data_IF_135932297903
#
_entry.id   IF_135932297903
#
_cell.length_a   1.000
_cell.length_b   1.000
_cell.length_c   1.000
_cell.angle_alpha   90.00
_cell.angle_beta   90.00
_cell.angle_gamma   90.00
#
_symmetry.space_group_name_H-M   'P 1'
#
loop_
_entity.id
_entity.type
_entity.pdbx_description
1 polymer ?
#
# COMPACT_ATOMS: atom_id res chain seq x y z
N UNK A 1 -15.38 -8.35 -8.28
CA UNK A 1 -15.32 -8.03 -9.40
C UNK A 1 -13.94 -9.14 -9.94
N UNK A 2 -13.85 -9.91 -10.96
CA UNK A 2 -12.97 -10.27 -11.57
C UNK A 2 -11.43 -9.90 -11.82
N UNK A 3 -10.30 -10.13 -11.55
CA UNK A 3 -9.23 -9.72 -11.33
C UNK A 3 -8.00 -10.93 -11.63
N UNK A 4 -7.08 -10.63 -11.99
CA UNK A 4 -5.98 -11.72 -12.24
C UNK A 4 -5.04 -11.58 -10.99
N UNK A 5 -4.88 -11.88 -10.20
CA UNK A 5 -4.07 -12.19 -8.80
C UNK A 5 -2.89 -12.87 -9.03
N UNK A 6 -1.54 -11.93 -8.85
CA UNK A 6 -0.18 -12.55 -8.71
C UNK A 6 -0.04 -12.99 -7.60
N UNK A 7 0.41 -14.37 -7.32
CA UNK A 7 1.12 -14.90 -5.85
C UNK A 7 1.89 -15.22 -5.72
N UNK A 8 2.86 -15.05 -4.90
CA UNK A 8 4.32 -15.99 -4.82
C UNK A 8 3.30 -17.34 -4.06
N UNK A 9 4.16 -18.26 -4.73
CA UNK A 9 3.40 -19.57 -4.24
C UNK A 9 3.97 -20.57 -2.53
N UNK A 10 5.10 -19.47 -2.48
CA UNK A 10 5.86 -19.94 -1.00
C UNK A 10 5.62 -19.23 0.40
N UNK A 11 4.98 -17.53 0.14
CA UNK A 11 4.60 -17.09 0.96
C UNK A 11 3.36 -16.71 1.46
N UNK A 12 2.92 -17.24 -0.32
CA UNK A 12 0.92 -16.88 -0.64
C UNK A 12 0.81 -15.53 -0.43
N UNK A 13 1.77 -14.50 -0.26
CA UNK A 13 1.70 -12.94 -0.50
C UNK A 13 1.35 -12.42 -1.67
N UNK A 14 0.10 -11.50 -1.72
CA UNK A 14 -0.20 -11.20 -2.96
C UNK A 14 0.73 -9.84 -3.44
N UNK A 15 1.13 -9.85 -5.07
CA UNK A 15 1.85 -8.52 -5.46
C UNK A 15 1.06 -7.57 -5.83
N UNK A 16 0.08 -8.05 -6.52
CA UNK A 16 -0.82 -7.48 -7.64
C UNK A 16 -2.42 -7.68 -7.90
N UNK A 17 -3.27 -6.96 -8.05
CA UNK A 17 -4.47 -7.62 -9.06
C UNK A 17 -4.78 -6.47 -9.94
N UNK A 18 -5.08 -7.01 -11.16
CA UNK A 18 -4.33 -6.57 -12.58
C UNK A 18 -6.14 -6.67 -13.27
N UNK A 19 -6.43 -6.02 -14.10
CA UNK A 19 -7.78 -6.50 -14.87
C UNK A 19 -7.56 -7.19 -15.80
N UNK A 20 -5.67 -7.17 -16.44
CA UNK A 20 -5.34 -7.90 -17.29
C UNK A 20 -4.47 -8.94 -17.30
N UNK A 21 -4.36 -10.42 -17.85
CA UNK A 21 -3.32 -11.26 -17.90
C UNK A 21 -1.86 -10.60 -18.17
N UNK A 22 -1.87 -9.57 -19.21
CA UNK A 22 -0.99 -9.41 -19.99
C UNK A 22 -0.31 -8.11 -18.74
N UNK A 23 -0.85 -7.08 -17.86
CA UNK A 23 -0.71 -6.05 -17.27
C UNK A 23 -0.42 -7.02 -15.73
N UNK A 24 -1.02 -8.15 -15.67
CA UNK A 24 -0.02 -9.08 -14.19
C UNK A 24 1.35 -9.60 -14.65
N UNK A 25 1.35 -10.20 -15.88
CA UNK A 25 2.67 -10.80 -16.09
C UNK A 25 3.66 -9.43 -16.39
N UNK A 26 3.49 -8.57 -16.48
CA UNK A 26 3.99 -7.52 -17.35
C UNK A 26 4.78 -6.85 -15.64
N UNK A 27 3.81 -6.80 -14.71
CA UNK A 27 4.24 -6.12 -13.42
C UNK A 27 4.93 -7.41 -12.52
N UNK A 28 4.75 -8.65 -12.81
CA UNK A 28 5.58 -9.53 -12.23
C UNK A 28 6.62 -9.55 -12.35
N UNK A 29 7.12 -9.40 -14.11
CA UNK A 29 8.85 -9.12 -14.57
C UNK A 29 9.25 -7.94 -13.68
N UNK A 30 8.59 -6.99 -13.27
CA UNK A 30 9.08 -5.83 -13.26
C UNK A 30 9.33 -5.62 -11.82
N UNK A 31 8.59 -6.95 -10.80
CA UNK A 31 8.72 -6.90 -9.32
C UNK A 31 10.13 -8.00 -9.28
N UNK A 32 9.98 -9.05 -9.80
CA UNK A 32 11.31 -9.88 -9.67
C UNK A 32 13.00 -9.38 -10.29
N UNK A 33 12.90 -8.12 -11.46
CA UNK A 33 13.42 -7.28 -11.75
C UNK A 33 14.26 -6.56 -10.50
N UNK A 34 13.37 -5.82 -9.99
CA UNK A 34 13.42 -4.75 -9.16
C UNK A 34 14.13 -5.73 -7.66
N UNK A 35 13.63 -6.95 -7.35
CA UNK A 35 13.71 -7.67 -6.31
C UNK A 35 15.35 -8.38 -6.45
N UNK A 36 15.84 -8.87 -7.83
CA UNK A 36 16.77 -9.55 -7.85
C UNK A 36 17.89 -8.76 -8.85
N UNK A 37 17.49 -6.67 -8.22
CA UNK A 37 18.83 -6.20 -8.34
C UNK A 37 19.85 -6.15 -7.64
N UNK A 38 20.02 -6.55 -6.71
CA UNK A 38 20.99 -6.65 -6.03
C UNK A 38 21.18 -8.21 -5.39
N UNK A 39 20.60 -9.21 -5.88
CA UNK A 39 20.85 -10.98 -5.73
C UNK A 39 21.59 -11.47 -7.10
N UNK A 40 22.09 -12.67 -6.48
CA UNK A 40 23.12 -13.32 -7.58
C UNK A 40 22.00 -14.61 -7.68
N UNK A 41 21.89 -15.21 -9.12
CA UNK A 41 20.90 -16.19 -9.42
C UNK A 41 21.39 -17.51 -8.63
N UNK A 42 22.17 -17.34 -7.49
CA UNK A 42 22.69 -18.83 -6.94
C UNK A 42 22.19 -18.29 -5.50
N UNK A 43 22.12 -17.28 -5.25
CA UNK A 43 21.80 -16.17 -3.71
C UNK A 43 20.23 -17.02 -3.57
N UNK A 44 20.35 -17.17 -1.94
CA UNK A 44 19.06 -17.32 -1.64
C UNK A 44 18.20 -15.97 -1.46
N UNK A 45 17.40 -16.34 -2.58
CA UNK A 45 15.86 -14.94 -2.15
C UNK A 45 16.18 -14.41 -3.48
N UNK A 46 17.03 -14.87 -4.27
CA UNK A 46 16.68 -14.60 -5.93
C UNK A 46 15.10 -15.11 -6.64
N UNK A 47 14.19 -14.69 -6.86
CA UNK A 47 12.84 -14.85 -7.61
C UNK A 47 12.94 -15.34 -9.27
N UNK A 48 11.97 -16.19 -9.36
CA UNK A 48 12.22 -17.03 -10.60
C UNK A 48 10.13 -16.51 -11.11
N UNK A 49 10.00 -16.54 -12.93
CA UNK A 49 8.41 -16.35 -12.32
C UNK A 49 8.13 -17.61 -11.89
N UNK A 50 8.92 -19.14 -12.16
CA UNK A 50 7.96 -20.56 -11.99
C UNK A 50 7.78 -20.11 -10.11
N UNK A 51 8.25 -19.38 -9.26
CA UNK A 51 7.87 -18.96 -8.17
C UNK A 51 6.35 -18.09 -7.71
N UNK A 52 6.21 -18.04 -8.87
CA UNK A 52 4.82 -17.12 -8.92
C UNK A 52 3.46 -17.60 -9.64
N UNK A 53 2.43 -17.77 -9.14
CA UNK A 53 1.22 -17.70 -9.82
C UNK A 53 0.22 -16.82 -10.53
N UNK A 54 -0.40 -17.25 -11.17
CA UNK A 54 -1.07 -15.68 -12.01
C UNK A 54 -2.64 -16.50 -12.31
N UNK A 55 -3.31 -15.88 -11.32
CA UNK A 55 -4.68 -16.51 -11.68
C UNK A 55 -6.01 -15.63 -12.14
N UNK A 56 -7.35 -16.13 -12.46
CA UNK A 56 -8.12 -14.95 -12.46
C UNK A 56 -9.24 -15.24 -11.23
N UNK A 57 -9.51 -14.59 -10.29
CA UNK A 57 -10.31 -14.96 -9.02
C UNK A 57 -10.84 -13.39 -8.72
N UNK A 58 -11.98 -13.53 -7.86
CA UNK A 58 -13.52 -12.94 -7.73
C UNK A 58 -12.38 -12.10 -6.48
N UNK A 59 -12.60 -10.69 -6.80
CA UNK A 59 -11.79 -9.90 -5.74
C UNK A 59 -12.97 -9.15 -5.15
N UNK A 60 -12.86 -9.05 -3.61
CA UNK A 60 -13.87 -7.86 -3.30
C UNK A 60 -12.82 -6.37 -3.03
N UNK A 61 -13.65 -5.57 -3.37
CA UNK A 61 -12.69 -4.16 -3.24
C UNK A 61 -12.44 -3.36 -1.79
N UNK A 62 -11.46 -3.29 -1.61
CA UNK A 62 -11.90 -2.46 0.30
C UNK A 62 -11.69 -0.86 -0.27
N UNK A 63 -12.28 -0.55 -0.64
CA UNK A 63 -12.57 1.29 -1.43
C UNK A 63 -12.87 2.36 -0.66
N UNK A 64 -12.93 1.83 0.88
CA UNK A 64 -13.21 2.77 1.96
C UNK A 64 -13.10 2.32 3.27
N UNK A 65 -13.00 3.41 4.13
CA UNK A 65 -12.99 3.19 5.28
C UNK A 65 -14.30 2.22 6.53
N UNK A 66 -16.03 2.05 6.18
CA UNK A 66 -16.74 1.58 6.18
C UNK A 66 -16.23 -0.11 5.65
N UNK A 67 -15.60 -0.65 4.31
CA UNK A 67 -15.23 -1.81 3.69
C UNK A 67 -13.89 -2.65 4.67
N UNK A 68 -13.25 -1.33 4.91
CA UNK A 68 -12.11 -2.31 5.63
C UNK A 68 -12.43 -2.44 7.00
N UNK A 69 -13.44 -1.85 7.71
CA UNK A 69 -14.00 -2.16 9.31
C UNK A 69 -13.97 -3.47 8.93
N UNK A 70 -15.57 -3.40 7.77
CA UNK A 70 -16.29 -4.49 7.88
C UNK A 70 -15.26 -6.18 7.59
N UNK A 71 -14.12 -5.86 7.04
CA UNK A 71 -13.15 -6.89 5.97
C UNK A 71 -12.30 -7.15 7.33
N UNK A 72 -11.84 -6.24 8.26
CA UNK A 72 -11.49 -6.31 9.52
C UNK A 72 -12.18 -7.13 10.66
N UNK A 73 -13.41 -6.82 10.55
CA UNK A 73 -14.41 -7.78 11.85
C UNK A 73 -14.59 -6.51 13.05
N UNK A 74 -14.25 -5.05 12.45
CA UNK A 74 -13.93 -4.11 13.33
C UNK A 74 -16.03 -3.68 14.18
N UNK A 75 -15.95 -3.49 14.73
CA UNK A 75 -17.48 -2.96 15.81
C UNK A 75 -18.12 -1.70 14.67
N UNK A 76 -19.31 -1.47 14.61
CA UNK A 76 -19.74 -0.38 13.82
C UNK A 76 -19.62 0.60 15.18
N UNK A 77 -18.99 0.45 16.28
CA UNK A 77 -18.79 1.72 17.04
C UNK A 77 -18.38 2.84 16.45
N UNK A 78 -18.49 4.34 16.85
CA UNK A 78 -18.16 5.09 16.42
C UNK A 78 -16.31 5.63 16.27
N UNK A 79 -15.53 5.74 15.65
CA UNK A 79 -14.22 6.40 15.94
C UNK A 79 -14.23 6.80 17.34
N UNK A 80 -13.78 6.12 18.62
CA UNK A 80 -12.78 6.90 19.68
C UNK A 80 -13.38 8.25 19.56
N UNK A 81 -13.93 9.04 20.49
CA UNK A 81 -13.81 10.47 21.03
C UNK A 81 -12.31 10.66 21.23
N UNK A 82 -11.76 11.09 20.73
CA UNK A 82 -10.31 11.52 21.29
C UNK A 82 -10.60 12.38 22.25
N UNK A 83 -10.29 12.70 23.81
CA UNK A 83 -10.21 14.11 24.77
C UNK A 83 -9.26 14.95 24.27
N UNK A 84 -9.51 16.35 24.85
CA UNK A 84 -8.57 17.15 25.19
C UNK A 84 -7.70 17.79 23.65
N UNK A 85 -8.57 16.68 22.43
CA UNK A 85 -7.43 17.42 21.05
C UNK A 85 -8.27 19.10 20.53
N UNK A 86 -7.07 19.62 20.49
CA UNK A 86 -7.23 20.77 19.50
C UNK A 86 -7.65 20.87 18.27
N UNK A 87 -9.04 21.61 17.96
CA UNK A 87 -10.13 21.34 17.16
C UNK A 87 -9.20 21.71 15.98
N UNK A 88 -7.98 22.20 15.54
CA UNK A 88 -7.62 22.33 14.45
C UNK A 88 -6.65 21.06 13.85
N UNK A 89 -6.67 20.12 14.89
CA UNK A 89 -5.60 18.65 14.49
C UNK A 89 -7.19 17.56 14.28
N UNK A 90 -8.17 17.94 14.79
CA UNK A 90 -9.74 16.57 14.77
C UNK A 90 -9.39 16.22 13.71
N UNK A 91 -9.53 16.89 12.44
CA UNK A 91 -9.47 16.62 11.21
C UNK A 91 -8.40 15.64 11.08
N UNK A 92 -7.32 15.99 10.94
CA UNK A 92 -6.47 14.97 10.82
C UNK A 92 -6.15 13.86 11.77
N UNK A 93 -6.35 14.21 12.45
CA UNK A 93 -6.27 12.53 13.37
C UNK A 93 -7.19 11.48 13.37
N UNK A 94 -8.60 12.26 12.88
CA UNK A 94 -9.66 11.18 11.68
C UNK A 94 -9.23 10.98 11.01
N UNK A 95 -8.77 11.73 9.46
CA UNK A 95 -8.01 11.36 8.64
C UNK A 95 -6.99 10.06 8.49
N UNK A 96 -5.98 9.72 9.73
CA UNK A 96 -4.94 9.30 9.92
C UNK A 96 -5.38 7.87 10.74
N UNK A 97 -6.07 7.79 11.49
CA UNK A 97 -6.88 6.68 11.99
C UNK A 97 -7.84 5.85 10.89
N UNK A 98 -8.64 6.81 9.62
CA UNK A 98 -9.08 6.30 8.68
C UNK A 98 -7.78 5.45 7.96
N UNK A 99 -6.97 6.07 7.30
CA UNK A 99 -5.92 5.70 6.53
C UNK A 99 -5.18 4.18 7.06
N UNK A 100 -4.74 4.27 8.41
CA UNK A 100 -4.48 3.45 9.43
C UNK A 100 -5.26 1.97 9.43
N UNK A 101 -6.64 2.40 9.28
CA UNK A 101 -7.73 1.32 9.19
C UNK A 101 -7.54 0.32 8.14
N UNK A 102 -7.33 1.33 6.71
CA UNK A 102 -7.65 1.25 5.15
C UNK A 102 -6.44 0.20 5.15
N UNK A 103 -5.16 0.81 5.81
CA UNK A 103 -4.00 -0.04 4.79
C UNK A 103 -3.83 -1.21 6.02
N UNK A 104 -4.39 -1.25 7.15
CA UNK A 104 -4.36 -2.59 7.57
C UNK A 104 -5.03 -3.63 7.30
N UNK A 105 -6.36 -3.28 6.59
CA UNK A 105 -7.06 -3.83 5.65
C UNK A 105 -6.32 -4.32 4.43
N UNK A 106 -5.67 -3.77 4.25
CA UNK A 106 -5.02 -3.88 2.46
C UNK A 106 -3.95 -4.84 3.06
N UNK A 107 -3.03 -4.82 3.55
CA UNK A 107 -2.03 -5.20 3.90
C UNK A 107 -2.19 -6.67 4.58
N UNK A 108 -3.59 -6.61 5.16
CA UNK A 108 -4.16 -8.50 5.66
C UNK A 108 -4.93 -8.88 4.49
N UNK A 109 -5.32 -8.56 3.45
CA UNK A 109 -5.72 -8.71 2.17
C UNK A 109 -4.48 -9.22 1.14
N UNK A 110 -3.55 -8.69 1.22
CA UNK A 110 -2.28 -9.30 0.91
C UNK A 110 -1.42 -9.88 1.14
N UNK A 111 -1.96 -10.54 2.69
CA UNK A 111 -0.95 -11.44 3.24
C UNK A 111 0.36 -10.79 3.55
N UNK A 112 0.48 -9.26 3.93
CA UNK A 112 1.59 -9.06 4.03
C UNK A 112 1.88 -7.99 5.40
N UNK A 113 2.74 -8.24 6.37
CA UNK A 113 3.27 -8.08 7.54
C UNK A 113 4.17 -7.13 8.02
N UNK A 114 4.54 -6.11 7.89
CA UNK A 114 5.84 -5.36 7.89
C UNK A 114 6.94 -5.66 8.94
N UNK A 115 7.74 -6.47 9.01
CA UNK A 115 8.66 -6.75 9.65
C UNK A 115 10.23 -5.63 9.50
N UNK A 116 10.00 -4.90 10.36
CA UNK A 116 10.98 -3.83 10.62
C UNK A 116 12.35 -4.49 10.97
N UNK A 117 12.96 -5.39 11.73
CA UNK A 117 13.60 -6.24 11.49
C UNK A 117 14.59 -6.93 11.07
N UNK A 118 13.58 -7.23 9.64
CA UNK A 118 13.84 -7.64 8.53
C UNK A 118 14.54 -6.44 7.25
N UNK A 119 15.72 -6.61 7.14
CA UNK A 119 16.17 -5.55 5.75
C UNK A 119 16.16 -6.07 4.52
N UNK A 120 15.96 -7.17 4.56
CA UNK A 120 15.52 -8.35 3.02
C UNK A 120 13.82 -8.08 2.63
N UNK A 121 12.96 -7.31 3.21
CA UNK A 121 11.61 -6.80 3.15
C UNK A 121 11.46 -5.88 2.93
N UNK A 122 11.81 -5.32 1.87
CA UNK A 122 11.12 -4.16 1.25
C UNK A 122 9.75 -3.65 1.49
N UNK A 123 9.71 -2.54 1.96
CA UNK A 123 8.48 -2.06 2.62
C UNK A 123 8.27 -0.40 1.23
N UNK A 124 7.10 -0.34 1.19
CA UNK A 124 6.86 0.67 0.32
C UNK A 124 5.87 1.63 0.89
N UNK A 125 6.42 3.39 0.43
CA UNK A 125 5.38 3.93 0.82
C UNK A 125 4.96 5.00 -0.42
N UNK A 126 3.50 5.20 -0.10
CA UNK A 126 2.82 6.13 -1.01
C UNK A 126 3.49 7.57 -0.79
N UNK A 127 4.30 7.84 -2.31
CA UNK A 127 5.10 9.66 -1.99
C UNK A 127 4.51 10.50 -2.95
N UNK A 128 3.78 11.51 -2.19
CA UNK A 128 3.65 12.82 -2.15
C UNK A 128 4.42 14.07 -2.85
N UNK A 129 3.80 14.78 -3.79
CA UNK A 129 4.24 16.30 -3.86
C UNK A 129 3.26 17.48 -3.70
N UNK A 130 3.59 18.77 -3.14
CA UNK A 130 3.06 19.35 -3.17
C UNK A 130 2.38 20.25 -4.72
N UNK A 131 1.20 19.99 -5.47
CA UNK A 131 0.76 20.56 -6.53
C UNK A 131 0.18 22.24 -6.37
N UNK A 132 1.08 23.68 -6.62
CA UNK A 132 0.25 24.79 -6.17
C UNK A 132 -1.51 24.83 -7.09
N UNK A 133 -0.87 24.27 -8.28
CA UNK A 133 -2.37 24.22 -8.93
C UNK A 133 -3.74 23.51 -8.49
N UNK A 134 -3.69 22.57 -7.63
CA UNK A 134 -4.58 22.08 -6.98
C UNK A 134 -4.18 22.35 -5.25
N UNK A 135 -3.44 22.85 -4.99
CA UNK A 135 -3.36 23.85 -3.60
C UNK A 135 -3.25 22.42 -3.01
N UNK A 136 -2.71 21.37 -2.97
CA UNK A 136 -2.45 20.09 -1.87
C UNK A 136 -1.35 19.29 -2.47
N UNK A 137 -1.28 18.31 -1.64
CA UNK A 137 -0.72 16.89 -1.76
C UNK A 137 -1.07 15.77 -2.89
N UNK A 138 -0.57 15.76 -4.45
CA UNK A 138 -0.82 14.80 -5.20
C UNK A 138 0.46 13.98 -5.45
N UNK A 139 -0.55 13.07 -5.52
CA UNK A 139 0.44 12.06 -5.34
C UNK A 139 1.65 12.17 -6.62
N UNK A 140 2.98 12.01 -6.56
CA UNK A 140 4.05 11.92 -7.02
C UNK A 140 4.26 10.43 -8.03
N UNK A 141 4.23 10.62 -8.91
CA UNK A 141 4.55 9.48 -9.94
C UNK A 141 6.23 9.27 -10.31
N UNK A 142 6.91 9.45 -9.25
CA UNK A 142 8.46 9.35 -9.22
C UNK A 142 8.84 7.88 -10.01
N UNK A 143 9.90 8.26 -11.30
CA UNK A 143 11.00 7.62 -11.72
C UNK A 143 11.79 7.08 -11.03
N UNK A 144 11.77 5.68 -10.80
CA UNK A 144 12.79 4.59 -10.48
C UNK A 144 13.81 5.17 -9.38
N UNK A 145 13.09 4.88 -8.23
CA UNK A 145 14.44 3.88 -7.47
C UNK A 145 13.49 3.59 -6.11
N UNK A 146 13.81 2.76 -5.61
CA UNK A 146 13.76 2.42 -4.03
C UNK A 146 14.81 3.32 -3.78
N UNK A 147 14.59 4.68 -3.70
CA UNK A 147 14.92 6.03 -3.11
C UNK A 147 15.54 5.67 -1.63
N UNK A 148 16.63 5.70 -1.30
CA UNK A 148 17.10 6.02 0.07
C UNK A 148 16.58 8.03 0.65
N UNK A 149 15.09 7.67 -0.16
CA UNK A 149 14.43 8.99 0.69
C UNK A 149 14.31 8.27 1.97
N UNK A 150 15.04 8.56 3.00
CA UNK A 150 14.44 8.36 4.65
C UNK A 150 12.96 9.33 4.76
N UNK A 151 12.41 8.32 4.24
CA UNK A 151 10.69 8.54 4.43
C UNK A 151 10.95 7.79 5.43
N UNK A 152 11.46 8.05 6.70
CA UNK A 152 10.68 8.06 8.08
C UNK A 152 9.57 7.54 8.54
N UNK A 153 8.39 8.20 7.87
CA UNK A 153 7.01 7.65 7.91
C UNK A 153 6.60 6.57 7.82
N UNK A 154 6.28 6.60 9.44
CA UNK A 154 4.85 5.42 10.26
C UNK A 154 4.81 4.31 9.35
N UNK A 155 5.02 3.18 10.18
CA UNK A 155 5.31 1.72 10.44
C UNK A 155 4.00 1.23 9.59
N UNK A 156 2.92 2.06 10.10
CA UNK A 156 1.34 1.77 9.72
C UNK A 156 0.93 2.13 8.10
N UNK A 157 1.67 2.63 7.18
CA UNK A 157 1.36 3.11 5.98
C UNK A 157 2.59 2.84 5.25
N UNK A 158 2.77 1.30 5.15
CA UNK A 158 3.96 0.67 3.96
C UNK A 158 3.14 -0.60 3.80
N UNK A 159 3.46 -0.79 2.49
CA UNK A 159 2.89 -1.84 1.58
C UNK A 159 4.01 -2.86 0.83
N UNK A 160 3.32 -4.38 0.93
CA UNK A 160 4.71 -5.38 0.31
C UNK A 160 5.14 -4.83 -1.07
N UNK A 161 4.22 -3.79 -1.93
CA UNK A 161 4.95 -3.72 -3.74
C UNK A 161 4.47 -2.55 -3.56
N UNK A 162 5.54 -1.29 -4.41
CA UNK A 162 5.53 -0.43 -5.15
C UNK A 162 4.32 0.03 -5.74
N UNK A 163 3.40 -0.67 -6.75
CA UNK A 163 1.94 -1.02 -7.05
C UNK A 163 1.30 -0.95 -5.94
N UNK A 164 1.05 -1.17 -4.82
CA UNK A 164 -0.10 -1.28 -3.97
C UNK A 164 -0.21 0.07 -2.93
N UNK A 165 1.23 0.59 -2.97
CA UNK A 165 1.29 1.47 -2.26
C UNK A 165 1.20 3.20 -3.43
N UNK A 166 1.47 3.08 -4.53
CA UNK A 166 0.94 4.03 -5.82
C UNK A 166 -0.70 3.79 -5.43
N UNK A 167 -1.68 2.77 -5.52
CA UNK A 167 -2.86 2.86 -5.81
C UNK A 167 -3.40 3.32 -4.04
N UNK A 168 -3.06 2.76 -3.45
CA UNK A 168 -3.52 2.96 -2.06
C UNK A 168 -3.12 5.01 -1.86
N UNK A 169 -2.29 5.37 -2.33
CA UNK A 169 -1.92 7.02 -2.31
C UNK A 169 -2.63 7.42 -3.40
N UNK A 170 -3.16 6.90 -4.13
CA UNK A 170 -3.76 7.62 -5.35
C UNK A 170 -5.53 8.00 -4.69
N UNK A 171 -5.56 6.24 -4.17
CA UNK A 171 -7.19 6.49 -3.93
C UNK A 171 -7.55 7.02 -3.00
N UNK A 172 -6.51 6.79 -1.55
CA UNK A 172 -6.77 7.48 -0.56
C UNK A 172 -6.05 9.20 -0.26
N UNK A 173 -5.36 9.89 -1.50
CA UNK A 173 -5.14 10.77 -1.58
C UNK A 173 -6.09 12.69 -0.99
N UNK A 174 -7.46 12.51 -0.69
CA UNK A 174 -8.04 13.50 -0.24
C UNK A 174 -7.57 13.03 1.48
N UNK A 175 -7.47 11.87 1.74
CA UNK A 175 -7.58 11.34 3.46
C UNK A 175 -6.13 11.76 3.60
N UNK A 176 -4.90 11.54 2.94
CA UNK A 176 -3.49 12.62 2.98
C UNK A 176 -4.13 13.85 3.32
N UNK A 177 -4.63 14.68 1.97
CA UNK A 177 -4.08 16.06 2.48
C UNK A 177 -5.33 16.47 3.65
N UNK A 178 -6.23 15.81 4.26
CA UNK A 178 -6.73 16.25 5.69
C UNK A 178 -5.40 15.85 6.69
N UNK A 179 -4.77 15.54 6.60
CA UNK A 179 -3.86 14.52 7.18
C UNK A 179 -2.43 15.53 7.08
N UNK A 180 -2.46 15.64 5.98
CA UNK A 180 -0.90 16.77 5.45
C UNK A 180 -1.03 18.22 5.61
N UNK A 181 -1.98 18.50 5.80
CA UNK A 181 -2.33 20.22 5.38
C UNK A 181 -2.99 20.10 6.57
N UNK A 182 -3.11 21.76 6.95
CA UNK A 182 -3.20 22.67 8.64
C UNK A 182 -4.63 23.28 7.55
N UNK A 183 -4.22 24.01 6.59
CA UNK A 183 -5.83 24.42 6.03
C UNK A 183 -6.28 24.03 5.15
N UNK A 184 -7.59 23.18 5.18
CA UNK A 184 -8.02 22.61 3.78
C UNK A 184 -9.74 22.59 4.24
#
# INVERSE_FOLDING_TARGET
MKKYVVRNKTTNEVLGKFDTKNQASEKLVEYITEKNDDVCSDEDGFLSIFDFDVQEEEVQEIASYEDAKKYLGLSDEPLMTICGVNKHHEKALLALSKLFTIAEAWNKEDGFVPDFSNENQYKYFPWFEYNKDAAGFVYAATYWTASPAFADVGSRLCFATRERAFDFGKKFESLYNDFLLLDK
#
